data_IF_815507544350
#
_entry.id   IF_815507544350
#
_cell.length_a   1.000
_cell.length_b   1.000
_cell.length_c   1.000
_cell.angle_alpha   90.00
_cell.angle_beta   90.00
_cell.angle_gamma   90.00
#
_symmetry.space_group_name_H-M   'P 1'
#
loop_
_entity.id
_entity.type
_entity.pdbx_description
1 polymer ?
#
# COMPACT_ATOMS: atom_id res chain seq x y z
N UNK A 1 -0.26 -27.97 7.99
CA UNK A 1 -0.23 -26.46 8.77
C UNK A 1 -1.72 -25.97 9.14
N UNK A 2 -1.58 -25.21 10.53
CA UNK A 2 -2.50 -24.78 10.86
C UNK A 2 -2.70 -22.93 10.11
N UNK A 3 -3.69 -23.03 9.47
CA UNK A 3 -3.55 -21.81 9.10
C UNK A 3 -3.85 -20.45 10.04
N UNK A 4 -2.95 -19.64 10.71
CA UNK A 4 -3.07 -18.85 11.54
C UNK A 4 -3.55 -17.39 11.12
N UNK A 5 -3.44 -17.24 9.52
CA UNK A 5 -4.39 -15.93 9.32
C UNK A 5 -3.81 -15.47 7.75
N UNK A 6 -4.56 -14.64 7.44
CA UNK A 6 -4.86 -14.38 5.91
C UNK A 6 -4.67 -13.14 5.52
N UNK A 7 -3.20 -12.43 5.02
CA UNK A 7 -3.55 -10.87 4.81
C UNK A 7 -3.35 -10.72 3.22
N UNK A 8 -4.27 -9.60 2.66
CA UNK A 8 -4.62 -9.50 1.56
C UNK A 8 -3.96 -8.34 1.03
N UNK A 9 -3.70 -7.92 -0.16
CA UNK A 9 -3.82 -7.23 -0.89
C UNK A 9 -5.15 -6.49 -1.67
N UNK A 10 -5.57 -5.61 -1.77
CA UNK A 10 -6.72 -5.34 -2.17
C UNK A 10 -6.76 -5.00 -3.74
N UNK A 11 -6.21 -3.93 -4.18
CA UNK A 11 -6.19 -4.31 -5.55
C UNK A 11 -5.39 -4.97 -6.32
N UNK A 12 -6.14 -5.26 -7.54
CA UNK A 12 -5.29 -6.70 -8.18
C UNK A 12 -5.68 -8.33 -7.38
N UNK A 13 -6.49 -8.05 -6.31
CA UNK A 13 -6.62 -9.08 -5.68
C UNK A 13 -8.17 -9.59 -4.52
N UNK A 14 -8.69 -8.52 -4.63
CA UNK A 14 -10.47 -8.32 -4.23
C UNK A 14 -11.26 -7.42 -5.09
N UNK A 15 -10.70 -6.83 -5.51
CA UNK A 15 -11.03 -5.48 -6.48
C UNK A 15 -9.85 -5.00 -7.84
N UNK A 16 -10.23 -5.07 -9.05
CA UNK A 16 -9.45 -3.94 -9.58
C UNK A 16 -10.25 -2.86 -10.20
N UNK A 17 -9.64 -1.57 -9.98
CA UNK A 17 -10.15 -0.60 -10.05
C UNK A 17 -11.68 -0.10 -9.22
N UNK A 18 -11.48 -0.81 -8.04
CA UNK A 18 -12.54 -0.86 -7.22
C UNK A 18 -13.86 -1.56 -7.78
N UNK A 19 -13.72 -2.51 -8.55
CA UNK A 19 -14.44 -3.55 -8.99
C UNK A 19 -14.48 -5.05 -8.71
N UNK A 20 -15.65 -5.46 -7.90
CA UNK A 20 -14.76 -6.85 -7.49
C UNK A 20 -14.50 -7.61 -7.69
N UNK A 21 -13.47 -8.57 -7.75
CA UNK A 21 -13.57 -9.74 -8.48
C UNK A 21 -14.36 -11.02 -8.35
N UNK A 22 -14.43 -11.62 -9.56
CA UNK A 22 -15.14 -12.33 -9.35
C UNK A 22 -14.75 -13.68 -8.20
N UNK A 23 -15.71 -14.04 -7.45
CA UNK A 23 -15.54 -15.17 -5.97
C UNK A 23 -14.50 -14.59 -4.81
N UNK A 24 -14.21 -13.51 -4.83
CA UNK A 24 -13.71 -12.50 -3.71
C UNK A 24 -14.67 -12.56 -2.58
N UNK A 25 -15.23 -12.15 -2.43
CA UNK A 25 -16.59 -12.39 -1.23
C UNK A 25 -17.59 -13.66 -0.93
N UNK A 26 -16.98 -14.37 -1.99
CA UNK A 26 -16.83 -16.37 -1.81
C UNK A 26 -15.70 -16.65 -0.62
N UNK A 27 -14.39 -16.20 -0.92
CA UNK A 27 -13.52 -16.18 -0.91
C UNK A 27 -13.32 -15.80 0.80
N UNK A 28 -13.73 -14.73 1.14
CA UNK A 28 -13.69 -14.01 2.76
C UNK A 28 -15.13 -14.58 3.50
N UNK A 29 -16.11 -15.64 2.54
CA UNK A 29 -17.35 -15.74 3.56
C UNK A 29 -16.97 -17.54 3.78
N UNK A 30 -15.80 -17.93 2.87
CA UNK A 30 -15.48 -19.42 3.61
C UNK A 30 -14.06 -18.88 4.98
N UNK A 31 -13.17 -18.25 4.67
CA UNK A 31 -12.54 -18.18 5.55
C UNK A 31 -13.44 -17.10 7.26
N UNK A 32 -14.29 -16.35 6.94
CA UNK A 32 -15.07 -16.19 7.77
C UNK A 32 -15.85 -17.80 8.62
N UNK A 33 -16.84 -18.47 8.34
CA UNK A 33 -17.12 -19.61 7.95
C UNK A 33 -16.33 -20.35 8.83
N UNK A 34 -14.97 -20.75 8.88
CA UNK A 34 -13.69 -21.45 9.20
C UNK A 34 -13.07 -20.64 10.27
N UNK A 35 -13.61 -19.56 10.23
CA UNK A 35 -13.02 -18.62 12.00
C UNK A 35 -11.78 -18.54 11.31
N UNK A 36 -11.03 -18.40 10.32
CA UNK A 36 -9.61 -17.83 9.81
C UNK A 36 -9.83 -16.19 9.79
N UNK A 37 -8.47 -15.80 11.01
CA UNK A 37 -8.45 -14.62 11.53
C UNK A 37 -7.62 -14.15 9.09
N UNK A 38 -8.50 -12.84 9.11
CA UNK A 38 -7.62 -12.31 8.12
C UNK A 38 -7.28 -10.46 8.63
N UNK A 39 -6.93 -9.81 7.60
CA UNK A 39 -6.50 -8.27 7.16
C UNK A 39 -6.48 -7.85 6.17
N UNK A 40 -6.17 -6.62 5.75
CA UNK A 40 -5.91 -6.31 4.76
C UNK A 40 -4.85 -4.78 4.48
N UNK A 41 -3.85 -5.31 3.97
CA UNK A 41 -3.01 -4.22 3.59
C UNK A 41 -2.80 -4.06 2.14
N UNK A 42 -3.15 -2.15 1.82
CA UNK A 42 -3.13 -1.53 0.50
C UNK A 42 -2.09 -0.05 0.78
N UNK A 43 -1.15 -0.02 0.05
CA UNK A 43 -0.70 1.28 -0.60
C UNK A 43 -1.53 2.32 -1.31
N UNK A 44 -2.74 1.87 -1.13
CA UNK A 44 -3.75 3.06 -1.74
C UNK A 44 -3.79 4.62 -0.77
N UNK A 45 -3.94 5.45 -0.76
CA UNK A 45 -3.45 6.60 -0.21
C UNK A 45 -4.76 7.65 -0.65
N UNK A 46 -5.77 7.40 -1.54
CA UNK A 46 -7.04 8.01 -2.25
C UNK A 46 -8.02 8.29 -1.24
N UNK A 47 -8.10 7.14 -0.49
CA UNK A 47 -9.03 6.90 0.30
C UNK A 47 -8.48 6.60 1.72
N UNK A 48 -9.44 7.39 2.49
CA UNK A 48 -9.65 6.20 4.16
C UNK A 48 -9.74 5.07 4.62
N UNK A 49 -9.24 4.52 5.39
CA UNK A 49 -9.66 2.71 5.75
C UNK A 49 -11.20 2.85 5.97
N UNK A 50 -11.86 3.79 6.52
CA UNK A 50 -13.22 3.61 6.46
C UNK A 50 -14.25 3.79 4.73
N UNK A 51 -13.66 4.34 4.00
CA UNK A 51 -13.88 4.19 2.90
C UNK A 51 -13.22 3.34 2.18
N UNK A 52 -12.82 2.66 2.14
CA UNK A 52 -12.08 1.53 1.55
C UNK A 52 -13.33 0.11 2.22
N UNK A 53 -13.46 0.08 3.46
CA UNK A 53 -14.24 -1.26 4.32
C UNK A 53 -15.31 -0.75 3.43
N UNK A 54 -16.02 0.27 3.69
CA UNK A 54 -17.40 0.63 2.64
C UNK A 54 -17.39 0.13 1.56
N UNK A 55 -16.73 0.82 0.82
CA UNK A 55 -16.45 -0.04 -0.97
C UNK A 55 -16.10 -1.17 -0.96
N UNK A 56 -15.35 -2.29 -0.15
CA UNK A 56 -15.69 -3.58 0.30
C UNK A 56 -16.91 -4.16 0.49
N UNK A 57 -17.70 -3.61 1.69
CA UNK A 57 -18.62 -4.18 2.06
C UNK A 57 -19.86 -3.30 1.23
N UNK A 58 -19.74 -2.81 -0.07
CA UNK A 58 -20.65 -2.56 -0.85
C UNK A 58 -21.17 -3.56 -1.90
N UNK A 59 -19.69 -4.07 -2.05
CA UNK A 59 -19.27 -4.99 -3.34
C UNK A 59 -19.43 -6.38 -2.45
N UNK A 60 -20.29 -6.68 -1.25
CA UNK A 60 -20.19 -7.95 -0.55
C UNK A 60 -19.24 -8.67 0.11
N UNK A 61 -17.84 -7.69 0.42
CA UNK A 61 -17.15 -8.36 1.52
C UNK A 61 -17.15 -7.93 2.21
N UNK A 62 -17.89 -8.28 3.47
CA UNK A 62 -17.84 -8.00 5.24
C UNK A 62 -16.67 -7.63 5.53
N UNK A 63 -16.25 -6.13 5.95
CA UNK A 63 -14.77 -5.86 5.93
C UNK A 63 -15.00 -4.68 6.87
N UNK A 64 -14.36 -4.45 8.18
CA UNK A 64 -14.32 -3.58 8.95
C UNK A 64 -13.13 -2.44 8.78
N UNK A 65 -13.20 -1.12 8.78
CA UNK A 65 -12.19 -0.03 8.77
C UNK A 65 -11.12 -0.60 9.75
N UNK A 66 -11.21 -1.42 10.90
CA UNK A 66 -10.01 -1.41 11.67
C UNK A 66 -9.50 -2.97 10.65
N UNK A 67 -9.62 -3.55 10.15
CA UNK A 67 -9.22 -4.69 9.55
C UNK A 67 -7.83 -3.93 8.48
N UNK A 68 -8.40 -2.57 8.11
CA UNK A 68 -7.47 -2.22 6.86
C UNK A 68 -6.00 -1.33 7.68
N UNK A 69 -5.17 -1.80 7.24
CA UNK A 69 -3.88 -1.31 6.97
C UNK A 69 -3.75 -0.10 6.10
N UNK A 70 -3.98 1.18 5.89
CA UNK A 70 -3.49 1.66 4.40
C UNK A 70 -1.94 2.48 4.96
N UNK A 71 -1.52 2.76 3.60
CA UNK A 71 -0.25 3.75 3.96
C UNK A 71 -0.06 4.96 4.69
N UNK A 72 -1.49 5.18 4.25
CA UNK A 72 -1.68 6.64 5.26
C UNK A 72 -1.58 6.45 6.51
N UNK A 73 -2.09 5.51 7.45
CA UNK A 73 -2.28 4.70 8.57
C UNK A 73 -0.27 4.45 9.25
N UNK A 74 0.26 3.75 8.32
CA UNK A 74 1.54 3.35 8.51
C UNK A 74 2.40 4.83 9.14
N UNK A 75 2.57 5.53 7.66
CA UNK A 75 2.78 6.89 7.90
C UNK A 75 2.96 7.45 8.71
N UNK A 76 1.52 7.88 9.44
CA UNK A 76 1.35 8.17 10.55
C UNK A 76 1.50 7.99 11.55
N UNK A 77 1.84 6.60 11.88
CA UNK A 77 2.41 5.65 13.20
C UNK A 77 3.95 6.22 12.76
N UNK A 78 4.55 5.71 11.32
CA UNK A 78 6.48 6.18 11.48
C UNK A 78 6.42 8.00 11.81
N UNK A 79 5.26 8.82 11.38
CA UNK A 79 6.02 10.11 11.77
C UNK A 79 5.96 10.70 13.26
N UNK A 80 4.76 10.02 14.03
CA UNK A 80 4.78 10.05 15.55
C UNK A 80 6.00 9.62 16.18
N UNK A 81 6.57 8.41 15.93
CA UNK A 81 7.68 8.13 16.39
C UNK A 81 8.91 8.65 16.26
N UNK A 82 9.14 9.23 14.29
CA UNK A 82 10.15 9.36 14.06
C UNK A 82 10.41 11.44 14.50
N UNK A 83 9.28 11.71 14.20
CA UNK A 83 9.15 13.40 14.17
C UNK A 83 7.75 14.01 14.76
N UNK A 84 7.82 13.51 16.55
CA UNK A 84 6.94 13.78 17.13
C UNK A 84 6.90 15.39 17.68
N UNK A 85 5.08 15.49 17.28
CA UNK A 85 4.66 16.93 16.50
C UNK A 85 5.19 17.94 15.42
N UNK A 86 5.73 16.90 14.55
CA UNK A 86 6.25 17.69 13.22
C UNK A 86 4.69 18.05 12.67
N UNK A 87 5.19 19.25 11.95
CA UNK A 87 4.29 19.92 10.93
C UNK A 87 3.93 19.17 9.46
N UNK A 88 3.47 18.97 8.95
CA UNK A 88 3.33 18.02 7.89
C UNK A 88 2.85 18.16 6.84
N UNK A 89 3.21 18.58 5.48
CA UNK A 89 2.95 19.25 4.33
C UNK A 89 2.83 17.86 3.50
N UNK A 90 1.30 17.69 3.44
CA UNK A 90 1.05 16.63 2.71
C UNK A 90 0.44 16.78 1.43
N UNK A 91 1.12 16.39 0.07
CA UNK A 91 0.85 16.47 -1.52
C UNK A 91 0.16 14.85 -1.53
N UNK A 92 -0.67 14.59 -1.71
CA UNK A 92 -1.75 13.78 -2.08
C UNK A 92 -2.90 14.05 -2.91
N UNK A 93 -3.59 13.17 -3.85
CA UNK A 93 -4.71 12.88 -4.03
C UNK A 93 -5.64 12.36 -2.97
N UNK A 94 -6.62 12.67 -2.95
CA UNK A 94 -7.49 12.39 -1.93
C UNK A 94 -7.18 12.91 -0.68
N UNK A 95 -8.56 12.92 0.43
CA UNK A 95 -8.58 13.96 1.55
C UNK A 95 -8.33 12.30 2.96
N UNK A 96 -7.22 12.17 3.29
CA UNK A 96 -6.40 10.79 4.18
C UNK A 96 -6.72 10.94 5.49
N UNK A 97 -6.60 12.65 6.01
CA UNK A 97 -6.34 13.10 7.37
C UNK A 97 -7.06 12.33 8.22
N UNK A 98 -8.13 11.59 8.29
CA UNK A 98 -8.60 11.02 9.02
C UNK A 98 -7.75 9.75 9.16
N UNK A 99 -7.45 8.82 8.49
CA UNK A 99 -6.35 7.87 8.79
C UNK A 99 -5.10 8.11 9.71
N UNK A 100 -4.75 9.79 9.35
CA UNK A 100 -3.22 10.28 10.25
C UNK A 100 -3.49 11.07 11.46
N UNK A 101 -4.46 10.27 12.61
CA UNK A 101 -4.83 11.16 13.67
C UNK A 101 -3.40 11.07 14.89
N UNK A 102 -3.08 12.05 15.30
CA UNK A 102 -2.23 12.80 15.97
C UNK A 102 -0.76 13.24 15.29
N UNK A 103 -0.73 13.68 13.72
CA UNK A 103 0.06 14.45 12.51
C UNK A 103 -0.81 15.29 12.34
N UNK A 104 0.14 16.77 12.52
CA UNK A 104 -0.17 17.87 12.06
C UNK A 104 -0.12 17.71 10.71
N UNK A 105 -1.48 17.79 9.80
CA UNK A 105 -1.44 17.59 7.82
C UNK A 105 -2.19 18.93 7.62
N UNK A 106 -1.11 19.60 6.99
CA UNK A 106 -1.51 20.55 6.16
C UNK A 106 -1.71 20.13 4.64
N UNK A 107 -2.37 19.92 3.93
CA UNK A 107 -3.01 20.02 3.01
C UNK A 107 -2.39 20.77 1.32
N UNK A 108 -1.62 20.41 0.37
CA UNK A 108 -1.27 21.09 -0.43
C UNK A 108 -2.52 22.04 -1.38
N UNK A 109 -3.51 21.40 -1.27
CA UNK A 109 -4.84 21.65 -1.94
C UNK A 109 -5.32 22.84 -1.23
N UNK A 110 -4.57 22.89 0.20
CA UNK A 110 -5.46 24.21 0.85
C UNK A 110 -4.82 25.73 0.09
N UNK A 111 -3.53 25.61 -0.54
CA UNK A 111 -2.64 26.62 -1.12
C UNK A 111 -3.05 26.64 -2.48
N UNK A 112 -3.34 27.73 -2.97
CA UNK A 112 -4.14 28.45 -4.35
C UNK A 112 -2.91 29.67 -4.76
N UNK A 113 -2.29 29.81 -5.34
CA UNK A 113 -1.57 31.10 -5.97
C UNK A 113 0.17 30.85 -6.19
N UNK A 114 1.15 31.66 -6.47
CA UNK A 114 2.44 31.47 -6.25
C UNK A 114 3.39 31.42 -5.07
N UNK A 115 2.63 31.91 -3.95
CA UNK A 115 3.30 32.32 -2.79
C UNK A 115 3.56 30.52 -1.88
N UNK A 116 4.63 30.52 -1.27
CA UNK A 116 5.05 29.32 -1.13
C UNK A 116 4.43 29.20 0.45
N UNK A 117 3.85 27.94 1.07
CA UNK A 117 3.33 28.16 2.41
C UNK A 117 4.79 28.06 3.31
N UNK A 118 4.69 27.71 4.61
CA UNK A 118 5.82 28.26 5.14
C UNK A 118 6.59 26.80 5.40
N UNK A 119 7.60 26.92 5.67
CA UNK A 119 8.36 25.73 5.37
C UNK A 119 8.10 24.05 6.08
N UNK A 120 7.64 23.42 6.08
CA UNK A 120 7.48 22.08 6.91
C UNK A 120 8.53 21.18 7.52
N UNK A 121 8.28 20.94 8.87
CA UNK A 121 9.15 20.26 9.38
C UNK A 121 9.07 18.73 8.27
N UNK A 122 8.33 17.95 7.64
CA UNK A 122 8.26 17.19 7.09
C UNK A 122 7.05 17.18 6.08
N UNK A 123 7.75 16.45 4.35
CA UNK A 123 7.13 16.75 3.39
C UNK A 123 6.18 14.95 3.25
N UNK A 124 5.14 14.74 3.21
CA UNK A 124 4.79 13.27 3.19
C UNK A 124 4.03 13.57 1.48
N UNK A 125 4.47 12.63 0.91
CA UNK A 125 3.84 12.18 -0.51
C UNK A 125 3.43 10.82 -0.84
N UNK A 126 2.06 11.16 -0.91
CA UNK A 126 0.79 10.17 -1.27
C UNK A 126 0.82 9.44 -2.96
N UNK A 127 -0.66 9.37 -3.70
CA UNK A 127 -0.75 9.07 -4.51
C UNK A 127 -0.86 10.29 -5.59
N UNK A 128 -0.27 10.32 -6.68
CA UNK A 128 -0.34 11.49 -7.42
C UNK A 128 -1.53 12.02 -8.29
N UNK A 129 -1.44 12.78 -8.23
CA UNK A 129 -2.90 13.61 -9.03
C UNK A 129 -3.42 14.96 -9.51
N UNK A 130 -3.90 15.82 -9.46
CA UNK A 130 -3.67 17.16 -10.02
C UNK A 130 -2.62 17.88 -8.58
N UNK A 131 -3.06 17.40 -7.77
CA UNK A 131 -1.92 17.58 -6.54
C UNK A 131 -0.90 18.13 -6.81
N UNK A 132 -0.16 17.37 -7.75
CA UNK A 132 0.98 16.53 -8.24
C UNK A 132 1.62 17.78 -9.41
N UNK A 133 1.24 19.06 -9.52
CA UNK A 133 1.11 20.45 -10.30
C UNK A 133 2.71 21.04 -10.00
N UNK A 134 2.94 21.56 -11.38
CA UNK A 134 4.66 22.08 -11.59
C UNK A 134 4.95 22.95 -9.74
N UNK A 135 4.18 23.82 -9.07
CA UNK A 135 4.57 24.56 -8.58
C UNK A 135 4.37 24.03 -7.10
N UNK A 136 3.78 22.70 -6.77
CA UNK A 136 3.49 22.52 -5.53
C UNK A 136 4.99 21.33 -5.40
N UNK A 137 5.30 20.32 -7.00
CA UNK A 137 6.14 19.79 -7.14
C UNK A 137 7.39 20.91 -6.75
N UNK A 138 8.13 22.14 -7.57
CA UNK A 138 8.66 22.59 -6.38
C UNK A 138 9.23 23.20 -5.45
N UNK A 139 8.03 23.36 -4.84
CA UNK A 139 7.99 23.81 -3.32
C UNK A 139 8.71 22.67 -2.76
N UNK A 140 8.06 21.24 -3.07
CA UNK A 140 8.61 19.64 -2.23
C UNK A 140 10.02 19.66 -2.82
N UNK A 141 10.82 19.77 -4.23
CA UNK A 141 11.91 20.41 -4.27
C UNK A 141 13.21 20.83 -3.66
N UNK A 142 12.45 22.18 -3.52
CA UNK A 142 13.13 23.06 -2.80
C UNK A 142 13.43 22.78 -0.96
N UNK A 143 12.03 22.64 -0.39
CA UNK A 143 12.54 21.90 0.62
C UNK A 143 13.37 20.60 1.26
N UNK A 144 13.24 19.44 0.36
CA UNK A 144 14.10 18.81 0.04
C UNK A 144 15.59 18.91 -0.24
N UNK A 145 15.72 19.65 -1.03
CA UNK A 145 17.24 19.99 -1.30
C UNK A 145 17.69 20.80 0.09
N UNK A 146 17.24 21.59 0.89
CA UNK A 146 17.38 22.55 2.19
C UNK A 146 17.29 21.26 2.91
N UNK A 147 16.78 20.07 3.54
CA UNK A 147 17.06 19.09 4.22
C UNK A 147 15.65 18.78 5.00
N UNK A 148 14.94 18.98 4.46
CA UNK A 148 13.53 18.74 5.22
C UNK A 148 13.54 17.18 4.70
N UNK A 149 12.92 16.62 5.65
CA UNK A 149 12.55 14.89 5.52
C UNK A 149 11.23 15.03 4.58
N UNK A 150 11.76 13.81 3.44
CA UNK A 150 10.63 13.85 2.81
C UNK A 150 10.19 11.63 3.09
N UNK A 151 9.07 11.91 3.37
CA UNK A 151 8.38 10.40 3.51
C UNK A 151 7.22 10.23 2.33
N UNK A 152 7.44 9.19 1.54
CA UNK A 152 6.35 8.92 0.52
C UNK A 152 5.52 7.31 0.87
N UNK A 153 4.67 7.59 1.21
CA UNK A 153 4.09 6.28 1.46
C UNK A 153 3.92 5.03 0.78
N UNK A 154 4.21 5.08 -0.84
CA UNK A 154 4.96 4.14 -1.49
C UNK A 154 5.70 4.79 -2.95
N UNK A 155 6.35 3.89 -3.16
CA UNK A 155 7.47 3.87 -4.25
C UNK A 155 7.00 4.10 -6.01
N UNK A 156 5.99 3.36 -5.75
CA UNK A 156 5.30 3.05 -7.03
C UNK A 156 5.36 4.02 -8.28
N UNK A 157 5.82 3.55 -9.52
CA UNK A 157 6.15 4.58 -10.59
C UNK A 157 5.12 5.00 -11.28
N UNK A 158 4.07 4.04 -11.53
CA UNK A 158 3.04 3.60 -12.43
C UNK A 158 1.96 3.62 -11.42
N UNK A 159 0.27 3.53 -11.85
CA UNK A 159 -1.03 2.50 -11.64
C UNK A 159 -1.27 2.65 -12.93
N UNK A 160 -2.69 1.58 -12.44
CA UNK A 160 -3.63 1.29 -14.09
C UNK A 160 -4.90 1.36 -13.97
N UNK A 161 -5.77 2.50 -14.73
CA UNK A 161 -6.74 2.86 -14.48
C UNK A 161 -8.08 2.30 -15.55
N UNK A 162 -9.12 2.58 -15.58
CA UNK A 162 -9.62 2.29 -16.53
C UNK A 162 -9.99 3.11 -18.01
N UNK A 163 -8.80 4.03 -17.67
CA UNK A 163 -8.49 4.93 -18.98
C UNK A 163 -7.16 4.39 -19.21
N UNK A 164 -6.32 3.87 -18.78
CA UNK A 164 -5.10 3.51 -19.27
C UNK A 164 -4.16 3.68 -17.63
N UNK A 165 -3.11 3.39 -18.40
CA UNK A 165 -1.83 3.42 -17.21
C UNK A 165 -1.47 5.20 -16.61
N UNK A 166 -1.07 5.40 -15.34
CA UNK A 166 -0.86 6.84 -14.90
C UNK A 166 0.30 7.17 -13.89
N UNK A 167 1.25 8.03 -14.56
CA UNK A 167 2.54 8.50 -13.52
C UNK A 167 2.03 8.07 -12.06
N UNK A 168 3.00 8.01 -11.21
CA UNK A 168 3.03 8.24 -9.68
C UNK A 168 3.97 8.67 -9.04
N UNK A 169 3.57 8.90 -7.81
CA UNK A 169 4.96 9.49 -6.93
C UNK A 169 5.92 8.89 -7.24
N UNK A 170 6.67 7.54 -7.19
CA UNK A 170 8.12 7.13 -7.37
C UNK A 170 8.17 7.60 -9.05
N UNK A 171 7.68 8.04 -9.72
CA UNK A 171 8.20 8.30 -11.00
C UNK A 171 8.97 9.83 -10.79
N UNK A 172 8.06 10.85 -9.83
CA UNK A 172 8.68 12.45 -9.54
C UNK A 172 9.72 12.06 -8.18
N UNK A 173 9.84 11.10 -7.98
CA UNK A 173 10.82 11.36 -6.31
C UNK A 173 12.23 10.98 -7.13
N UNK A 174 12.52 9.91 -8.23
CA UNK A 174 13.52 9.39 -9.32
C UNK A 174 13.90 10.77 -9.36
N UNK A 175 13.40 12.11 -9.90
CA UNK A 175 13.97 13.04 -10.35
C UNK A 175 14.95 13.67 -9.36
N UNK A 176 13.53 14.37 -8.19
CA UNK A 176 13.50 14.67 -7.47
C UNK A 176 15.21 14.02 -6.21
N UNK A 177 14.95 13.13 -6.18
CA UNK A 177 16.77 12.34 -5.72
C UNK A 177 17.39 12.30 -5.98
N UNK A 178 17.74 12.14 -7.67
CA UNK A 178 18.88 12.54 -8.11
C UNK A 178 19.28 13.27 -8.15
N UNK A 179 18.50 14.78 -8.29
CA UNK A 179 18.77 16.09 -8.67
C UNK A 179 19.46 16.82 -7.34
N UNK A 180 18.48 16.36 -6.13
CA UNK A 180 18.71 16.70 -4.31
C UNK A 180 20.02 16.09 -3.81
N UNK A 181 20.30 15.00 -4.17
CA UNK A 181 21.48 13.61 -3.95
C UNK A 181 20.89 13.38 -2.32
N UNK A 182 19.55 13.47 -1.82
CA UNK A 182 18.80 13.06 -1.10
C UNK A 182 18.12 12.01 -1.05
N UNK A 183 17.47 10.90 0.05
CA UNK A 183 16.30 10.02 -0.46
C UNK A 183 15.55 10.49 0.45
N UNK A 184 14.22 9.81 -0.24
CA UNK A 184 12.80 10.27 0.52
C UNK A 184 12.63 8.51 1.18
N UNK A 185 12.26 8.66 2.77
CA UNK A 185 11.87 7.72 3.18
C UNK A 185 10.63 6.44 2.50
N UNK A 186 10.39 5.43 2.02
CA UNK A 186 8.93 4.97 2.12
C UNK A 186 8.33 4.28 3.02
N UNK A 187 7.13 4.13 3.28
CA UNK A 187 6.59 2.95 4.24
C UNK A 187 5.91 2.29 4.42
N UNK A 188 4.70 2.18 2.78
CA UNK A 188 4.38 1.35 2.50
C UNK A 188 4.92 0.13 2.02
N UNK A 189 4.12 -1.10 1.77
CA UNK A 189 4.61 -2.04 0.61
C UNK A 189 5.68 -1.64 -0.28
N UNK A 190 6.83 -2.18 -0.55
CA UNK A 190 7.69 -3.86 0.28
C UNK A 190 7.85 -3.40 2.18
N UNK A 191 7.82 -2.31 2.55
CA UNK A 191 8.61 -2.19 3.23
C UNK A 191 8.31 -3.63 4.63
N UNK A 192 8.74 -3.45 5.84
CA UNK A 192 8.09 -4.28 6.34
C UNK A 192 7.29 -4.49 7.47
N UNK A 193 7.12 -3.14 7.81
CA UNK A 193 6.03 -2.79 8.69
C UNK A 193 4.31 -3.19 8.41
N UNK A 194 3.91 -2.57 7.79
CA UNK A 194 2.64 -2.94 7.38
C UNK A 194 2.69 -4.63 7.56
N UNK A 195 3.27 -5.28 7.12
CA UNK A 195 3.36 -6.77 7.11
C UNK A 195 3.23 -7.62 8.69
N UNK A 196 4.25 -6.94 9.28
CA UNK A 196 4.20 -7.36 10.96
C UNK A 196 3.26 -6.18 11.73
N UNK A 197 2.52 -5.12 11.47
CA UNK A 197 1.79 -4.77 12.06
C UNK A 197 0.12 -5.37 11.85
N UNK A 198 0.20 -6.08 10.36
CA UNK A 198 -1.17 -7.33 10.35
C UNK A 198 -1.04 -8.76 11.07
N UNK A 199 0.35 -9.10 11.47
CA UNK A 199 0.54 -10.10 12.13
C UNK A 199 0.18 -9.99 13.55
N UNK A 200 0.94 -8.93 14.13
CA UNK A 200 0.68 -8.39 15.54
C UNK A 200 -0.68 -7.84 15.86
N UNK A 201 -2.00 -7.00 14.97
CA UNK A 201 -2.82 -7.19 15.30
C UNK A 201 -3.71 -8.37 15.19
N UNK A 202 -3.67 -9.30 14.19
CA UNK A 202 -4.32 -10.49 14.16
C UNK A 202 -4.04 -11.49 16.05
N UNK A 203 -2.11 -11.52 16.40
CA UNK A 203 -1.98 -12.17 17.46
C UNK A 203 -1.40 -13.21 16.71
N UNK A 204 -1.41 -13.51 15.24
CA UNK A 204 -0.78 -14.56 14.84
C UNK A 204 1.06 -14.30 14.38
N UNK A 205 1.35 -15.36 14.09
CA UNK A 205 3.06 -15.56 13.90
C UNK A 205 3.11 -15.58 12.66
N UNK A 206 4.13 -14.52 12.01
CA UNK A 206 3.95 -14.98 10.46
C UNK A 206 4.61 -15.50 9.90
N UNK A 207 5.03 -16.69 10.20
CA UNK A 207 5.26 -17.76 9.91
C UNK A 207 3.87 -18.97 9.43
N UNK A 208 2.89 -18.79 10.14
CA UNK A 208 1.37 -19.07 10.09
C UNK A 208 0.13 -18.17 9.28
N UNK A 209 0.95 -16.99 8.72
CA UNK A 209 0.44 -16.28 7.38
C UNK A 209 0.12 -16.80 6.35
N UNK A 210 -0.58 -15.92 5.57
CA UNK A 210 -0.34 -16.06 4.28
C UNK A 210 -0.53 -14.91 3.54
N UNK A 211 0.25 -14.69 3.01
CA UNK A 211 0.02 -12.88 2.10
C UNK A 211 -0.33 -13.51 0.69
N UNK A 212 -1.58 -12.26 0.36
CA UNK A 212 -2.45 -12.90 -0.55
C UNK A 212 -2.18 -11.11 -1.93
N UNK A 213 -1.21 -11.60 -2.94
CA UNK A 213 -0.55 -10.33 -3.17
C UNK A 213 -0.90 -10.30 -4.95
N UNK A 214 -0.88 -9.29 -6.02
CA UNK A 214 -0.79 -8.91 -7.59
C UNK A 214 0.06 -8.88 -7.83
N UNK A 215 1.23 -8.25 -7.04
CA UNK A 215 2.48 -7.73 -6.82
C UNK A 215 3.37 -8.53 -6.81
N UNK A 216 4.40 -9.70 -7.56
CA UNK A 216 5.69 -9.99 -6.82
C UNK A 216 6.40 -9.25 -6.05
N UNK A 217 6.91 -8.34 -6.29
CA UNK A 217 7.95 -7.56 -5.18
C UNK A 217 7.30 -7.08 -3.79
N UNK A 218 6.52 -6.42 -4.28
CA UNK A 218 5.67 -5.48 -2.84
C UNK A 218 4.71 -5.92 -2.55
N UNK A 219 3.93 -7.11 -2.24
CA UNK A 219 3.23 -7.94 -2.17
C UNK A 219 3.79 -9.18 -1.20
N UNK A 220 4.21 -10.19 -2.50
CA UNK A 220 4.34 -11.37 -1.93
C UNK A 220 5.90 -11.75 -1.54
N UNK A 221 6.83 -11.25 -2.43
CA UNK A 221 7.86 -11.57 -1.67
C UNK A 221 8.20 -10.91 -0.69
N UNK A 222 8.20 -9.27 -0.74
CA UNK A 222 7.40 -8.66 0.90
C UNK A 222 7.53 -8.94 1.72
N UNK A 223 6.48 -10.18 2.05
CA UNK A 223 5.97 -10.74 2.82
C UNK A 223 6.86 -11.82 3.13
N UNK A 224 7.16 -12.58 2.38
CA UNK A 224 8.48 -13.99 2.71
C UNK A 224 9.85 -13.37 3.53
N UNK A 225 9.93 -12.35 3.17
CA UNK A 225 11.13 -11.57 4.06
C UNK A 225 10.69 -11.20 5.36
N UNK A 226 9.58 -11.80 5.54
CA UNK A 226 9.20 -11.27 6.94
C UNK A 226 8.22 -12.75 7.80
N UNK A 227 8.70 -13.81 6.74
CA UNK A 227 7.92 -15.38 7.25
C UNK A 227 6.91 -15.79 6.93
N UNK A 228 6.00 -14.95 6.02
CA UNK A 228 4.73 -14.64 5.97
C UNK A 228 4.86 -15.94 4.22
N UNK A 229 4.25 -17.25 4.63
CA UNK A 229 3.72 -17.69 2.99
C UNK A 229 3.17 -16.88 2.05
N UNK A 230 3.79 -16.63 0.94
CA UNK A 230 3.33 -15.71 -0.52
C UNK A 230 2.41 -16.73 -1.14
N UNK A 231 1.27 -15.86 -1.31
CA UNK A 231 0.72 -16.57 -2.61
C UNK A 231 0.20 -15.42 -3.75
N UNK A 232 0.68 -16.01 -5.09
CA UNK A 232 1.06 -14.73 -6.02
C UNK A 232 -0.56 -14.56 -6.64
N UNK A 233 -1.56 -14.07 -6.88
CA UNK A 233 -2.40 -13.92 -8.23
C UNK A 233 -2.33 -13.42 -9.27
N UNK A 234 -3.15 -13.89 -10.38
CA UNK A 234 -3.03 -13.30 -11.55
C UNK A 234 -3.76 -12.18 -12.51
N UNK A 235 -4.77 -11.70 -11.35
CA UNK A 235 -5.91 -10.92 -11.44
C UNK A 235 -5.54 -9.67 -12.11
N UNK A 236 -4.34 -8.85 -11.25
CA UNK A 236 -4.19 -7.35 -11.01
C UNK A 236 -2.41 -7.41 -11.99
N UNK A 237 -1.11 -6.77 -11.60
CA UNK A 237 0.15 -6.91 -12.00
C UNK A 237 0.33 -8.03 -12.07
N UNK A 238 0.30 -8.72 -12.29
CA UNK A 238 0.85 -10.09 -12.35
C UNK A 238 1.03 -9.97 -14.04
N UNK A 239 2.79 -10.33 -14.20
CA UNK A 239 3.16 -10.37 -15.23
C UNK A 239 4.02 -11.84 -15.70
N UNK A 240 3.51 -12.55 -16.41
CA UNK A 240 4.51 -13.72 -16.44
C UNK A 240 6.40 -13.69 -16.68
N UNK A 241 5.98 -12.99 -17.38
CA UNK A 241 7.69 -12.54 -17.99
C UNK A 241 8.49 -11.92 -17.06
N UNK A 242 7.77 -11.32 -15.80
CA UNK A 242 8.91 -10.67 -14.23
C UNK A 242 8.58 -12.53 -13.80
N UNK A 243 7.58 -13.57 -13.87
CA UNK A 243 7.58 -14.32 -12.78
C UNK A 243 9.01 -15.29 -13.59
N UNK A 244 8.79 -15.13 -14.94
CA UNK A 244 10.03 -16.31 -15.92
C UNK A 244 11.15 -15.95 -15.54
N UNK A 245 11.44 -14.23 -15.55
CA UNK A 245 12.79 -13.35 -15.01
C UNK A 245 13.13 -14.32 -13.85
N UNK A 246 12.33 -13.96 -12.63
CA UNK A 246 12.55 -14.55 -11.33
C UNK A 246 13.06 -15.67 -11.60
N UNK A 247 12.62 -16.67 -11.99
CA UNK A 247 12.32 -18.58 -12.20
C UNK A 247 13.77 -18.49 -12.69
N UNK A 248 14.52 -18.00 -13.99
CA UNK A 248 15.16 -18.28 -14.09
C UNK A 248 16.81 -17.81 -13.57
N UNK A 249 16.26 -16.88 -11.87
CA UNK A 249 17.33 -17.00 -11.24
C UNK A 249 17.52 -18.20 -10.22
N UNK A 250 18.54 -18.65 -10.20
CA UNK A 250 17.97 -19.99 -9.24
C UNK A 250 18.39 -19.36 -7.66
N UNK A 251 18.91 -18.51 -7.15
CA UNK A 251 18.93 -17.96 -5.92
C UNK A 251 18.33 -16.83 -5.80
N UNK A 252 17.19 -16.72 -6.66
CA UNK A 252 15.98 -15.60 -6.49
C UNK A 252 14.65 -16.31 -5.76
N UNK A 253 14.39 -15.76 -4.84
CA UNK A 253 13.14 -16.24 -3.48
C UNK A 253 12.11 -16.25 -5.00
N UNK A 254 11.49 -17.60 -4.89
CA UNK A 254 9.78 -17.43 -5.52
C UNK A 254 8.74 -17.53 -4.54
N UNK A 255 7.64 -16.81 -5.37
CA UNK A 255 6.49 -16.97 -4.64
C UNK A 255 5.87 -18.51 -4.14
N UNK A 256 6.00 -18.66 -2.58
CA UNK A 256 5.11 -20.02 -2.48
C UNK A 256 4.26 -20.71 -3.17
N UNK A 257 3.38 -20.05 -3.34
CA UNK A 257 1.91 -20.49 -4.71
C UNK A 257 1.82 -19.78 -5.45
N UNK A 258 1.34 -19.87 -7.06
CA UNK A 258 0.82 -19.40 -7.58
C UNK A 258 -0.82 -19.70 -8.16
N UNK A 259 -1.80 -18.59 -8.22
CA UNK A 259 -2.88 -19.14 -8.24
C UNK A 259 -3.92 -18.11 -9.27
N UNK A 260 -4.47 -18.28 -10.57
CA UNK A 260 -5.19 -17.60 -11.03
C UNK A 260 -5.78 -15.92 -10.75
N UNK A 261 -7.23 -17.05 -9.27
CA UNK A 261 -7.89 -15.81 -9.09
C UNK A 261 -7.70 -16.23 -7.17
N UNK A 262 -8.23 -14.91 -6.47
CA UNK A 262 -8.19 -15.25 -5.00
C UNK A 262 -9.27 -16.11 -4.54
N UNK A 263 -10.43 -16.46 -6.02
CA UNK A 263 -11.21 -17.37 -5.46
C UNK A 263 -10.49 -19.17 -5.23
N UNK A 264 -9.56 -19.17 -5.89
CA UNK A 264 -9.19 -20.15 -5.85
C UNK A 264 -8.18 -20.50 -4.33
N UNK A 265 -8.22 -19.58 -3.55
CA UNK A 265 -7.55 -19.83 -2.17
C UNK A 265 -8.05 -20.65 -1.03
N UNK A 266 -9.51 -21.35 -1.29
CA UNK A 266 -10.13 -22.23 -0.16
C UNK A 266 -9.98 -23.26 -0.58
N UNK A 267 -9.48 -23.73 -1.97
CA UNK A 267 -9.04 -25.20 -2.54
C UNK A 267 -7.25 -25.03 -1.97
N UNK A 268 -6.54 -23.97 -2.44
CA UNK A 268 -5.52 -24.12 -1.88
C UNK A 268 -4.91 -24.34 -0.24
N UNK A 269 -5.89 -23.74 0.49
CA UNK A 269 -5.84 -23.72 1.98
C UNK A 269 -6.32 -24.86 2.46
N UNK A 270 -6.92 -26.26 1.55
CA UNK A 270 -7.80 -27.21 1.68
C UNK A 270 -8.92 -27.34 2.82
N UNK A 271 -10.28 -25.95 2.19
CA UNK A 271 -11.28 -25.65 2.64
C UNK A 271 -12.63 -25.87 1.74
#
# INVERSE_FOLDING_TARGET
MAIGGVLFDIDGVLVTSWQPIDGAAQTLRVLADNEIARSYLTNTTTRTRAQIADLLTEAGMDVAADEVITAAALTAEYVRDRYPGARCFLVNSGQIGEDMPGVDVVYSSDFAGPAAPDTPDVVLLGGAGPEYNHLTLSWVYDWMAQGVPVVAMHRSTAWTTTDGLRVDTGMYLAGMEETSGRRATAVGKPAPEGFLAAASRLGVDPEEMYMIGDDLNNDVLAAQVVGMAGVLVRTGKFRQATLDRWAADEFAMQPNFVIDSVADLPELLGL
#
